data_IF_115973447305
#
_entry.id   IF_115973447305
#
_cell.length_a   1.000
_cell.length_b   1.000
_cell.length_c   1.000
_cell.angle_alpha   90.00
_cell.angle_beta   90.00
_cell.angle_gamma   90.00
#
_symmetry.space_group_name_H-M   'P 1'
#
loop_
_entity.id
_entity.type
_entity.pdbx_description
1 polymer ?
#
# COMPACT_ATOMS: atom_id res chain seq x y z
N UNK A 1 -36.48 -34.93 21.92
CA UNK A 1 -36.51 -33.54 22.55
C UNK A 1 -36.55 -32.88 20.90
N UNK A 2 -36.92 -31.41 20.32
CA UNK A 2 -36.76 -30.68 19.66
C UNK A 2 -35.28 -30.15 19.22
N UNK A 3 -34.55 -30.00 18.94
CA UNK A 3 -33.53 -29.03 18.81
C UNK A 3 -33.00 -28.06 17.61
N UNK A 4 -32.80 -26.98 17.83
CA UNK A 4 -32.81 -26.06 16.95
C UNK A 4 -31.07 -26.64 16.06
N UNK A 5 -31.70 -26.60 14.56
CA UNK A 5 -30.48 -27.22 13.67
C UNK A 5 -29.20 -26.20 13.57
N UNK A 6 -29.29 -25.24 14.15
CA UNK A 6 -28.37 -23.91 14.47
C UNK A 6 -27.35 -23.88 15.33
N UNK A 7 -27.90 -23.66 16.59
CA UNK A 7 -27.67 -23.69 17.86
C UNK A 7 -27.61 -25.34 18.26
N UNK A 8 -28.27 -26.18 18.08
CA UNK A 8 -27.68 -27.59 18.91
C UNK A 8 -28.77 -27.17 19.78
N UNK A 9 -28.96 -26.61 20.70
CA UNK A 9 -30.03 -26.35 22.19
C UNK A 9 -31.26 -26.56 21.65
N UNK A 10 -32.03 -27.22 22.74
CA UNK A 10 -33.16 -27.68 22.97
C UNK A 10 -34.20 -26.55 22.61
N UNK A 11 -35.64 -26.32 22.00
CA UNK A 11 -36.62 -25.62 21.71
C UNK A 11 -37.78 -26.33 22.83
N UNK A 12 -37.94 -25.43 23.72
CA UNK A 12 -39.16 -25.58 24.70
C UNK A 12 -40.30 -24.69 24.53
N UNK A 13 -41.29 -26.13 24.37
CA UNK A 13 -42.24 -25.83 23.73
C UNK A 13 -43.01 -24.60 24.46
N UNK A 14 -43.56 -23.67 24.05
CA UNK A 14 -44.55 -22.14 24.69
C UNK A 14 -43.55 -21.29 25.35
N UNK A 15 -41.94 -21.88 25.61
CA UNK A 15 -41.05 -21.00 26.46
C UNK A 15 -40.42 -20.22 24.86
N UNK A 16 -40.08 -20.99 24.10
CA UNK A 16 -39.05 -20.58 22.99
C UNK A 16 -39.98 -20.21 21.44
N UNK A 17 -39.31 -18.88 21.20
CA UNK A 17 -40.04 -18.84 19.28
C UNK A 17 -39.22 -19.42 18.71
N UNK A 18 -40.21 -20.28 17.75
CA UNK A 18 -39.23 -20.93 17.10
C UNK A 18 -40.14 -21.17 15.33
N UNK A 19 -38.97 -21.09 14.27
CA UNK A 19 -39.78 -21.38 12.94
C UNK A 19 -39.61 -22.80 12.62
N UNK A 20 -39.86 -23.24 11.24
CA UNK A 20 -39.59 -24.41 10.82
C UNK A 20 -39.59 -24.63 9.65
N UNK A 21 -38.25 -24.74 8.54
CA UNK A 21 -38.15 -24.98 7.30
C UNK A 21 -39.46 -26.20 6.53
N UNK A 22 -39.14 -26.01 5.34
CA UNK A 22 -40.70 -26.92 4.79
C UNK A 22 -40.67 -28.19 5.03
N UNK A 23 -39.25 -28.74 5.10
CA UNK A 23 -38.95 -29.99 5.37
C UNK A 23 -39.10 -30.57 6.69
N UNK A 24 -39.35 -29.29 7.35
CA UNK A 24 -39.65 -30.00 9.13
C UNK A 24 -38.63 -29.64 10.19
N UNK A 25 -37.47 -29.16 9.62
CA UNK A 25 -35.88 -28.76 10.41
C UNK A 25 -36.69 -27.57 11.20
N UNK A 26 -36.69 -27.64 12.73
CA UNK A 26 -36.98 -26.49 13.63
C UNK A 26 -35.56 -25.72 14.03
N UNK A 27 -36.15 -24.67 14.27
CA UNK A 27 -34.46 -23.06 14.52
C UNK A 27 -35.64 -22.60 15.60
N UNK A 28 -34.64 -21.61 16.26
CA UNK A 28 -34.63 -20.71 17.12
C UNK A 28 -35.38 -19.33 16.20
N UNK A 29 -36.21 -18.65 16.45
CA UNK A 29 -36.46 -17.09 16.07
C UNK A 29 -35.29 -16.78 15.48
N UNK A 30 -34.29 -16.20 16.80
CA UNK A 30 -33.00 -15.19 17.01
C UNK A 30 -32.04 -15.90 16.09
N UNK A 31 -32.07 -17.55 16.30
CA UNK A 31 -30.93 -18.34 15.30
C UNK A 31 -31.47 -17.78 14.15
N UNK A 32 -32.55 -18.12 13.33
CA UNK A 32 -33.21 -18.41 12.15
C UNK A 32 -32.70 -16.81 11.76
N UNK A 33 -33.10 -15.61 12.45
CA UNK A 33 -32.68 -14.32 12.05
C UNK A 33 -31.69 -13.96 11.61
N UNK A 34 -30.01 -14.15 12.52
CA UNK A 34 -29.01 -13.94 11.91
C UNK A 34 -28.06 -14.88 10.92
N UNK A 35 -29.01 -15.95 10.80
CA UNK A 35 -28.56 -16.97 9.99
C UNK A 35 -28.75 -16.52 7.94
N UNK A 36 -30.25 -15.89 8.41
CA UNK A 36 -31.29 -15.08 7.15
C UNK A 36 -30.14 -14.03 6.54
N UNK A 37 -28.90 -13.75 7.07
CA UNK A 37 -27.92 -12.29 6.62
C UNK A 37 -27.57 -13.27 5.66
N UNK A 38 -27.35 -14.61 6.05
CA UNK A 38 -26.28 -14.95 5.18
C UNK A 38 -26.71 -15.95 3.99
N UNK A 39 -28.40 -16.86 4.29
CA UNK A 39 -28.56 -17.34 3.39
C UNK A 39 -30.06 -17.31 3.57
N UNK A 40 -31.00 -17.56 2.57
CA UNK A 40 -32.22 -17.85 2.75
C UNK A 40 -32.96 -19.28 2.87
N UNK A 41 -32.09 -20.29 2.63
CA UNK A 41 -31.95 -21.49 2.94
C UNK A 41 -31.65 -22.14 4.35
N UNK A 42 -32.32 -23.18 4.39
CA UNK A 42 -32.20 -24.45 5.70
C UNK A 42 -30.18 -24.62 5.76
N UNK A 43 -29.53 -24.64 6.52
CA UNK A 43 -28.43 -25.02 6.72
C UNK A 43 -28.31 -25.96 6.68
N UNK A 44 -29.00 -27.37 6.81
CA UNK A 44 -29.59 -29.14 7.31
C UNK A 44 -29.85 -29.70 5.75
N UNK A 45 -30.76 -29.00 4.91
CA UNK A 45 -31.35 -29.74 3.46
C UNK A 45 -31.38 -28.42 2.88
N UNK A 46 -30.66 -27.44 2.97
CA UNK A 46 -30.75 -26.25 1.26
C UNK A 46 -32.17 -25.43 1.26
N UNK A 47 -33.45 -25.99 1.36
CA UNK A 47 -34.39 -25.72 1.15
C UNK A 47 -34.82 -24.09 1.27
N UNK A 48 -35.00 -23.56 0.81
CA UNK A 48 -35.65 -22.15 1.02
C UNK A 48 -36.90 -22.61 1.85
N UNK A 49 -36.52 -21.12 3.14
CA UNK A 49 -37.60 -20.92 4.09
C UNK A 49 -39.00 -19.99 3.18
N UNK A 50 -40.01 -20.81 3.37
CA UNK A 50 -41.63 -19.64 3.46
C UNK A 50 -41.00 -18.53 3.10
N UNK A 51 -41.83 -17.73 2.02
CA UNK A 51 -41.63 -16.03 1.94
C UNK A 51 -42.39 -15.96 3.14
N UNK A 52 -43.40 -16.43 3.79
CA UNK A 52 -44.09 -15.82 5.16
C UNK A 52 -43.31 -15.39 6.34
N UNK A 53 -42.55 -16.60 6.28
CA UNK A 53 -41.12 -16.58 7.30
C UNK A 53 -40.17 -15.21 6.93
N UNK A 54 -39.85 -15.40 5.82
CA UNK A 54 -38.46 -14.52 5.56
C UNK A 54 -39.43 -13.14 5.58
N UNK A 55 -40.27 -12.51 5.47
CA UNK A 55 -41.03 -11.18 5.45
C UNK A 55 -41.40 -10.97 7.01
N UNK A 56 -41.11 -11.87 8.06
CA UNK A 56 -41.18 -11.80 9.16
C UNK A 56 -40.16 -10.66 9.46
N UNK A 57 -38.71 -11.05 8.84
CA UNK A 57 -37.25 -10.54 8.82
C UNK A 57 -37.09 -9.51 8.55
N UNK A 58 -37.94 -9.24 7.37
CA UNK A 58 -37.65 -8.34 6.06
C UNK A 58 -36.91 -6.72 6.76
N UNK A 59 -37.25 -5.94 7.85
CA UNK A 59 -37.02 -5.00 7.65
C UNK A 59 -35.47 -4.93 8.75
N UNK A 60 -35.37 -6.13 9.66
CA UNK A 60 -34.25 -6.67 10.38
C UNK A 60 -33.24 -6.91 9.00
N UNK A 61 -33.04 -7.67 7.76
CA UNK A 61 -32.28 -7.77 6.83
C UNK A 61 -32.20 -6.71 5.87
N UNK A 62 -33.06 -5.85 6.17
CA UNK A 62 -32.58 -4.57 5.10
C UNK A 62 -32.08 -3.30 5.99
N UNK A 63 -31.91 -3.43 7.46
CA UNK A 63 -31.04 -2.92 8.13
C UNK A 63 -29.34 -3.00 8.13
N UNK A 64 -29.56 -4.67 8.21
CA UNK A 64 -28.53 -5.13 8.37
C UNK A 64 -27.40 -4.89 7.09
N UNK A 65 -28.53 -5.14 6.01
CA UNK A 65 -27.67 -5.03 4.45
C UNK A 65 -27.03 -3.11 4.42
N UNK A 66 -28.20 -2.31 5.44
CA UNK A 66 -27.99 -1.12 4.82
C UNK A 66 -26.34 -0.89 6.05
N UNK A 67 -26.35 -1.27 6.90
CA UNK A 67 -25.24 -1.42 7.76
C UNK A 67 -24.11 -2.23 7.33
N UNK A 68 -24.10 -3.00 6.85
CA UNK A 68 -22.65 -3.87 5.65
C UNK A 68 -22.12 -2.86 4.31
N UNK A 69 -23.36 -2.01 3.66
CA UNK A 69 -22.81 -1.24 2.84
C UNK A 69 -21.90 -0.30 3.10
N UNK A 70 -23.12 0.33 4.41
CA UNK A 70 -21.87 1.87 4.94
C UNK A 70 -20.58 1.68 5.46
N UNK A 71 -20.57 0.16 6.02
CA UNK A 71 -19.20 0.19 6.50
C UNK A 71 -18.45 -0.47 5.67
N UNK A 72 -18.46 -0.91 4.35
CA UNK A 72 -18.01 -1.52 2.52
C UNK A 72 -17.76 -0.04 1.86
N UNK A 73 -18.65 1.12 2.18
CA UNK A 73 -18.55 1.73 1.61
C UNK A 73 -17.69 2.74 2.50
N UNK A 74 -17.33 3.13 3.46
CA UNK A 74 -16.01 4.12 4.22
C UNK A 74 -15.36 3.51 4.21
N UNK A 75 -15.08 2.08 3.96
CA UNK A 75 -13.51 0.89 4.35
C UNK A 75 -13.12 1.14 2.83
N UNK A 76 -14.10 1.41 1.69
CA UNK A 76 -13.55 1.98 0.56
C UNK A 76 -12.85 3.64 0.17
N UNK A 77 -13.79 4.45 1.22
CA UNK A 77 -13.33 5.63 0.98
C UNK A 77 -11.96 5.85 1.71
N UNK A 78 -11.90 4.81 2.86
CA UNK A 78 -10.31 4.97 3.78
C UNK A 78 -9.22 4.23 2.61
N UNK A 79 -9.43 3.33 2.04
CA UNK A 79 -8.44 2.66 0.77
C UNK A 79 -8.61 3.72 -0.26
N UNK A 80 -9.03 4.81 -0.54
CA UNK A 80 -9.25 5.45 -1.68
C UNK A 80 -8.32 6.83 -0.87
N UNK A 81 -8.52 7.39 0.16
CA UNK A 81 -7.71 8.16 1.14
C UNK A 81 -6.13 7.66 0.97
N UNK A 82 -6.15 6.57 1.68
CA UNK A 82 -4.95 5.92 2.03
C UNK A 82 -3.90 6.34 0.39
N UNK A 83 -4.36 5.61 -0.99
CA UNK A 83 -4.26 5.90 -2.03
C UNK A 83 -3.51 6.88 -2.72
N UNK A 84 -4.44 8.20 -2.34
CA UNK A 84 -4.33 9.48 -2.21
C UNK A 84 -3.11 10.08 -1.54
N UNK A 85 -2.59 9.29 -0.37
CA UNK A 85 -1.55 9.51 0.61
C UNK A 85 -0.51 9.32 -0.33
N UNK A 86 -0.20 8.61 -0.81
CA UNK A 86 0.59 7.60 -1.36
C UNK A 86 0.79 8.39 -2.97
N UNK A 87 0.04 8.96 -3.96
CA UNK A 87 -0.20 9.58 -4.55
C UNK A 87 0.72 10.92 -4.77
N UNK A 88 0.01 11.80 -3.19
CA UNK A 88 0.55 12.51 -2.85
C UNK A 88 1.57 13.36 -2.41
N UNK A 89 2.35 12.23 -1.64
CA UNK A 89 3.77 12.31 -1.33
C UNK A 89 4.88 11.71 -2.74
N UNK A 90 4.36 10.82 -3.65
CA UNK A 90 5.03 11.00 -4.48
C UNK A 90 4.74 11.68 -5.58
N UNK A 91 4.44 12.68 -5.32
CA UNK A 91 4.28 14.22 -6.50
C UNK A 91 4.97 15.17 -5.90
N UNK A 92 4.35 15.49 -4.14
CA UNK A 92 5.35 16.14 -3.68
C UNK A 92 6.85 15.86 -3.47
N UNK A 93 7.83 14.81 -3.64
CA UNK A 93 8.70 14.33 -4.04
C UNK A 93 9.37 14.94 -5.29
N UNK A 94 8.60 14.40 -6.80
CA UNK A 94 8.96 14.83 -7.67
C UNK A 94 9.24 16.29 -7.87
N UNK A 95 8.18 17.16 -7.48
CA UNK A 95 8.45 18.54 -7.05
C UNK A 95 9.67 19.33 -6.54
N UNK A 96 10.18 18.60 -5.70
CA UNK A 96 11.18 18.78 -4.78
C UNK A 96 12.18 18.36 -5.90
N UNK A 97 12.63 17.08 -6.55
CA UNK A 97 13.52 16.78 -7.47
C UNK A 97 13.58 18.28 -8.30
N UNK A 98 12.36 18.34 -9.36
CA UNK A 98 12.47 19.75 -10.06
C UNK A 98 12.80 20.92 -9.57
N UNK A 99 12.85 21.07 -7.99
CA UNK A 99 13.20 21.97 -7.55
C UNK A 99 14.82 22.28 -7.53
N UNK A 100 15.45 20.79 -7.27
CA UNK A 100 16.72 20.73 -6.84
C UNK A 100 17.33 21.08 -8.79
N UNK A 101 16.65 19.97 -9.68
CA UNK A 101 17.24 20.31 -10.94
C UNK A 101 17.18 21.80 -11.25
N UNK A 102 16.16 22.88 -11.34
CA UNK A 102 15.97 24.13 -11.19
C UNK A 102 17.72 24.98 -10.75
N UNK A 103 17.62 24.31 -9.28
CA UNK A 103 19.34 25.20 -8.57
C UNK A 103 20.31 24.49 -9.20
N UNK A 104 20.63 23.68 -9.96
CA UNK A 104 21.73 22.62 -10.20
C UNK A 104 22.24 23.74 -12.05
N UNK A 105 20.56 23.67 -12.61
CA UNK A 105 21.02 24.81 -13.63
C UNK A 105 21.35 26.08 -13.64
N UNK A 106 20.51 26.83 -12.00
CA UNK A 106 21.50 28.16 -12.09
C UNK A 106 22.69 28.11 -11.41
N UNK A 107 23.42 26.96 -11.55
CA UNK A 107 24.51 26.90 -10.47
C UNK A 107 24.80 26.85 -8.93
N UNK A 108 23.92 27.05 -8.22
CA UNK A 108 23.35 27.64 -7.01
C UNK A 108 23.82 26.17 -6.41
N UNK A 109 24.41 25.66 -6.15
CA UNK A 109 25.06 23.92 -5.57
C UNK A 109 24.88 24.05 -4.42
N UNK A 110 25.22 25.20 -3.37
CA UNK A 110 25.65 25.16 -1.95
C UNK A 110 24.12 24.83 -1.57
N UNK A 111 23.22 25.62 -2.38
CA UNK A 111 21.43 25.89 -1.94
C UNK A 111 21.04 24.14 -2.45
N UNK A 112 21.54 23.93 -3.57
CA UNK A 112 20.70 22.40 -3.47
C UNK A 112 21.31 21.96 -2.77
N UNK A 113 22.74 21.53 -2.15
CA UNK A 113 23.04 20.72 -0.95
C UNK A 113 22.27 20.79 0.21
N UNK A 114 22.12 21.89 0.64
CA UNK A 114 21.65 22.57 1.70
C UNK A 114 19.96 21.59 1.57
N UNK A 115 19.27 22.10 0.65
CA UNK A 115 18.11 21.29 0.64
C UNK A 115 17.49 19.56 0.69
N UNK A 116 19.04 19.10 -0.19
CA UNK A 116 19.20 17.68 -0.37
C UNK A 116 19.34 16.85 1.42
N UNK A 117 20.09 17.62 2.06
CA UNK A 117 20.63 17.32 3.67
C UNK A 117 19.05 17.16 4.45
N UNK A 118 18.03 18.19 3.88
CA UNK A 118 16.99 18.21 4.89
C UNK A 118 16.25 16.89 4.56
N UNK A 119 16.52 16.07 3.49
CA UNK A 119 16.17 14.96 3.29
C UNK A 119 16.97 13.53 3.42
N UNK A 120 17.91 13.74 4.24
CA UNK A 120 18.89 12.50 4.48
C UNK A 120 18.14 11.39 5.31
N UNK A 121 16.76 11.36 6.16
CA UNK A 121 16.48 10.75 6.33
C UNK A 121 16.02 9.29 5.66
N UNK A 122 16.02 9.62 4.35
CA UNK A 122 15.57 8.37 3.65
C UNK A 122 16.92 7.10 3.66
N UNK A 123 16.49 6.04 3.88
CA UNK A 123 17.98 5.11 3.58
C UNK A 123 18.29 4.80 2.36
N UNK A 124 19.22 4.62 1.81
CA UNK A 124 19.60 4.23 0.65
C UNK A 124 18.88 2.46 0.09
N UNK A 125 18.37 2.24 1.15
CA UNK A 125 16.87 1.22 0.55
C UNK A 125 15.87 1.93 -0.32
N UNK A 126 15.68 3.11 0.31
CA UNK A 126 14.51 3.53 -0.94
C UNK A 126 14.78 4.19 -1.78
N UNK A 127 14.09 4.36 -2.75
CA UNK A 127 14.36 4.87 -4.10
C UNK A 127 14.58 6.37 -3.83
N UNK A 128 13.75 7.09 -2.98
CA UNK A 128 13.60 8.68 -2.77
C UNK A 128 15.77 8.50 -2.43
N UNK A 129 16.18 8.05 -1.31
CA UNK A 129 17.19 7.94 -0.65
C UNK A 129 18.37 7.70 -2.00
N UNK A 130 17.79 6.58 -2.64
CA UNK A 130 18.74 6.51 -3.81
C UNK A 130 18.94 7.89 -4.76
N UNK A 131 18.10 8.72 -5.16
CA UNK A 131 17.73 9.57 -5.78
C UNK A 131 18.59 11.12 -5.63
N UNK A 132 18.25 10.96 -3.89
CA UNK A 132 18.97 12.05 -3.38
C UNK A 132 20.68 11.77 -3.24
N UNK A 133 20.98 10.57 -3.03
CA UNK A 133 22.17 10.13 -3.17
C UNK A 133 23.40 10.26 -4.07
N UNK A 134 22.15 9.98 -5.44
CA UNK A 134 22.88 10.66 -6.75
C UNK A 134 23.02 12.09 -7.06
N UNK A 135 22.05 12.68 -6.30
CA UNK A 135 21.76 14.17 -6.80
C UNK A 135 22.99 14.65 -6.26
N UNK A 136 23.28 14.40 -5.05
CA UNK A 136 24.56 15.10 -4.25
C UNK A 136 25.30 14.35 -4.74
N UNK A 137 26.12 13.12 -5.90
CA UNK A 137 26.85 12.37 -5.97
C UNK A 137 27.47 13.87 -7.74
N UNK A 138 26.32 14.39 -8.22
CA UNK A 138 26.00 15.21 -9.39
C UNK A 138 26.30 16.61 -9.26
N UNK A 139 25.92 17.02 -8.13
CA UNK A 139 26.07 18.33 -7.73
C UNK A 139 28.01 18.94 -7.76
N UNK A 140 28.48 17.40 -6.40
CA UNK A 140 30.06 17.78 -6.28
C UNK A 140 30.64 17.36 -7.45
N UNK A 141 29.75 16.61 -9.17
CA UNK A 141 30.92 16.42 -10.03
C UNK A 141 30.81 17.93 -10.45
N UNK A 142 29.61 18.47 -10.64
CA UNK A 142 29.64 19.77 -10.95
C UNK A 142 30.13 20.90 -10.83
N UNK A 143 30.55 21.05 -9.15
CA UNK A 143 31.36 21.68 -8.86
C UNK A 143 33.06 21.62 -8.70
N UNK A 144 33.16 20.15 -9.68
CA UNK A 144 34.84 19.91 -9.51
C UNK A 144 35.16 19.04 -8.05
N UNK A 145 34.50 18.88 -7.05
CA UNK A 145 34.51 18.36 -6.11
C UNK A 145 34.59 16.76 -6.44
N UNK A 146 35.38 16.33 -6.90
CA UNK A 146 35.36 14.68 -7.64
C UNK A 146 35.48 13.98 -6.70
N UNK A 147 36.27 13.95 -5.48
CA UNK A 147 36.39 13.48 -4.71
C UNK A 147 35.05 12.64 -3.54
N UNK A 148 34.64 14.02 -3.01
CA UNK A 148 32.84 13.95 -2.50
C UNK A 148 32.02 13.20 -3.82
N UNK A 149 32.16 13.37 -5.09
CA UNK A 149 31.14 13.22 -6.10
C UNK A 149 31.11 11.48 -6.21
N UNK A 150 32.45 10.87 -6.30
CA UNK A 150 33.60 9.72 -6.16
C UNK A 150 32.31 8.59 -4.61
N UNK A 151 32.50 9.42 -3.59
CA UNK A 151 32.14 8.89 -2.31
C UNK A 151 30.31 8.96 -2.28
N UNK A 152 29.74 9.27 -2.82
CA UNK A 152 28.35 9.22 -2.91
C UNK A 152 27.97 8.65 -4.05
N UNK A 153 28.60 8.57 -5.62
CA UNK A 153 28.26 7.85 -6.42
C UNK A 153 28.61 6.49 -6.20
N UNK A 154 29.84 5.93 -5.39
CA UNK A 154 30.33 4.61 -5.40
C UNK A 154 29.81 4.09 -4.21
N UNK A 155 28.91 4.83 -3.33
CA UNK A 155 28.27 4.28 -2.44
C UNK A 155 26.59 3.66 -2.75
N UNK A 156 26.39 4.83 -3.91
CA UNK A 156 25.02 3.86 -4.97
C UNK A 156 25.20 2.77 -5.52
N UNK A 157 26.23 2.54 -6.46
CA UNK A 157 26.38 1.59 -7.19
C UNK A 157 26.75 0.71 -6.45
N UNK A 158 27.37 0.80 -5.12
CA UNK A 158 27.25 -0.50 -4.05
C UNK A 158 26.32 -1.43 -3.87
N UNK A 159 25.20 -0.39 -4.03
CA UNK A 159 23.87 -0.42 -3.69
C UNK A 159 22.94 -1.29 -4.37
N UNK A 160 23.27 -0.52 -5.93
CA UNK A 160 22.11 -1.03 -6.94
C UNK A 160 22.95 -1.00 -8.12
N UNK A 161 23.36 -2.15 -8.45
CA UNK A 161 24.20 -2.26 -9.86
C UNK A 161 23.78 -1.44 -11.15
N UNK A 162 22.26 -0.81 -10.81
CA UNK A 162 21.60 -0.29 -12.47
C UNK A 162 21.20 1.20 -12.37
N UNK A 163 22.45 2.11 -12.22
CA UNK A 163 22.45 3.26 -12.14
C UNK A 163 23.37 3.75 -13.59
N UNK A 164 22.94 3.94 -14.66
CA UNK A 164 23.72 4.10 -15.38
C UNK A 164 25.06 5.24 -15.36
N UNK A 165 23.74 6.17 -15.35
CA UNK A 165 24.45 7.73 -15.14
C UNK A 165 25.51 8.08 -13.90
N UNK A 166 25.07 7.15 -12.66
CA UNK A 166 25.89 7.21 -11.83
C UNK A 166 27.06 6.07 -12.01
N UNK A 167 27.38 5.48 -12.93
CA UNK A 167 28.64 4.52 -13.37
C UNK A 167 29.10 5.90 -14.29
N UNK A 168 28.58 6.38 -15.17
CA UNK A 168 29.36 7.68 -16.24
C UNK A 168 29.78 8.91 -15.31
N UNK A 169 28.90 8.95 -14.36
CA UNK A 169 29.49 10.31 -13.69
C UNK A 169 30.64 9.95 -12.56
N UNK A 170 30.87 8.54 -11.92
CA UNK A 170 32.04 7.82 -10.94
C UNK A 170 33.17 7.88 -12.52
N UNK A 171 33.05 7.17 -13.48
CA UNK A 171 34.19 6.88 -14.14
C UNK A 171 34.62 8.26 -14.52
N UNK A 172 33.87 9.33 -15.01
CA UNK A 172 34.45 10.85 -15.35
C UNK A 172 35.23 11.82 -14.18
N UNK A 173 34.29 11.09 -12.63
CA UNK A 173 35.37 11.82 -11.12
C UNK A 173 36.28 10.98 -11.74
N UNK A 174 36.64 9.87 -11.69
CA UNK A 174 37.82 8.82 -11.71
C UNK A 174 38.93 9.38 -12.28
N UNK A 175 38.41 9.51 -13.77
CA UNK A 175 39.13 10.14 -15.21
C UNK A 175 39.83 11.34 -14.42
N UNK A 176 39.21 12.35 -14.17
CA UNK A 176 39.32 13.89 -13.59
C UNK A 176 40.27 13.44 -12.25
N UNK A 177 41.04 12.76 -11.28
CA UNK A 177 41.39 12.41 -10.29
C UNK A 177 42.60 11.79 -10.74
N UNK A 178 42.60 11.62 -11.94
CA UNK A 178 43.87 10.51 -13.30
C UNK A 178 43.76 8.98 -12.79
N UNK A 179 43.10 8.24 -12.63
CA UNK A 179 42.57 7.15 -11.95
C UNK A 179 42.21 6.33 -12.95
N UNK A 180 42.82 6.27 -13.96
CA UNK A 180 42.19 5.85 -14.87
C UNK A 180 41.64 4.25 -15.02
N UNK A 181 42.42 3.16 -14.32
CA UNK A 181 41.56 1.56 -13.78
C UNK A 181 40.68 1.74 -13.87
N UNK A 182 39.92 2.80 -12.78
CA UNK A 182 38.94 2.90 -12.05
C UNK A 182 37.70 3.69 -12.94
N UNK A 183 38.26 4.60 -13.67
CA UNK A 183 37.53 5.10 -14.74
C UNK A 183 36.99 4.18 -15.70
N UNK A 184 37.64 3.22 -16.38
CA UNK A 184 37.15 2.24 -16.95
C UNK A 184 36.76 1.06 -16.38
N UNK A 185 36.71 1.29 -14.93
CA UNK A 185 36.03 0.01 -14.47
C UNK A 185 34.54 0.48 -14.04
N UNK A 186 34.31 1.53 -14.29
CA UNK A 186 33.11 2.24 -14.08
C UNK A 186 32.69 2.23 -15.40
N UNK A 187 33.46 3.11 -16.75
CA UNK A 187 32.14 2.78 -17.53
C UNK A 187 32.20 1.49 -18.57
N UNK A 188 32.77 0.30 -18.19
CA UNK A 188 32.47 -0.61 -18.59
C UNK A 188 31.28 -1.15 -18.01
N UNK A 189 30.31 -0.67 -16.84
CA UNK A 189 29.56 -1.00 -16.39
C UNK A 189 27.90 0.02 -16.44
N UNK A 190 28.36 1.50 -17.55
CA UNK A 190 27.57 2.38 -18.23
C UNK A 190 26.62 1.19 -19.23
N UNK A 191 25.45 0.35 -18.62
CA UNK A 191 24.89 -0.42 -19.36
C UNK A 191 23.27 0.24 -19.81
#
# INVERSE_FOLDING_TARGET
>A
MANCIICHLGIIKDLDKYEACPNGHLVHYECLKEWLVHSSTCPLCQEKYADSVITKFKSFLEEREKEQNEIRKNELEQESIKQMEIVANQVAFLKFLETIENLIEIEEYEYALSRLEMHDEYPITNPKGQQILFLKGKINFLRGRFDLAINFLFKLVKTKFDFPDAFLLLGKSYEALGLKDKAQWAFERVK
#
